data_IF_340263303645
#
_entry.id   IF_340263303645
#
_cell.length_a   1.000
_cell.length_b   1.000
_cell.length_c   1.000
_cell.angle_alpha   90.00
_cell.angle_beta   90.00
_cell.angle_gamma   90.00
#
_symmetry.space_group_name_H-M   'P 1'
#
loop_
_entity.id
_entity.type
_entity.pdbx_description
1 polymer ?
#
# COMPACT_ATOMS: atom_id res chain seq x y z
N UNK A 1 -21.61 38.52 -2.05
CA UNK A 1 -19.94 37.75 -2.57
C UNK A 1 -19.96 36.32 -2.17
N UNK A 2 -20.47 35.32 -3.40
CA UNK A 2 -20.28 34.02 -2.93
C UNK A 2 -19.85 32.90 -3.83
N UNK A 3 -18.80 33.36 -4.57
CA UNK A 3 -18.07 32.28 -6.42
C UNK A 3 -17.15 32.16 -6.17
N UNK A 4 -15.85 31.92 -4.48
CA UNK A 4 -14.51 31.56 -4.91
C UNK A 4 -14.47 30.24 -3.74
N UNK A 5 -15.60 29.79 -3.12
CA UNK A 5 -15.33 28.57 -2.15
C UNK A 5 -15.86 27.11 -2.37
N UNK A 6 -16.49 26.81 -3.98
CA UNK A 6 -16.66 25.82 -4.66
C UNK A 6 -15.50 25.54 -5.36
N UNK A 7 -14.56 25.91 -5.74
CA UNK A 7 -13.57 25.13 -6.39
C UNK A 7 -12.73 24.94 -5.37
N UNK A 8 -12.40 25.03 -4.73
CA UNK A 8 -10.99 24.89 -3.34
C UNK A 8 -11.37 23.65 -3.09
N UNK A 9 -12.43 23.10 -2.23
CA UNK A 9 -13.26 21.98 -2.02
C UNK A 9 -13.39 20.90 -3.04
N UNK A 10 -13.98 20.70 -3.95
CA UNK A 10 -13.54 19.93 -5.49
C UNK A 10 -12.30 19.07 -5.35
N UNK A 11 -11.08 19.57 -5.32
CA UNK A 11 -10.41 19.40 -5.36
C UNK A 11 -9.63 18.74 -4.40
N UNK A 12 -9.85 18.93 -3.16
CA UNK A 12 -9.56 18.18 -2.15
C UNK A 12 -10.20 16.97 -1.72
N UNK A 13 -11.59 17.10 -2.31
CA UNK A 13 -12.42 15.92 -2.13
C UNK A 13 -12.05 14.81 -3.47
N UNK A 14 -11.56 15.01 -4.44
CA UNK A 14 -11.03 14.01 -5.50
C UNK A 14 -9.90 13.80 -5.27
N UNK A 15 -9.02 14.25 -3.81
CA UNK A 15 -7.78 13.99 -4.01
C UNK A 15 -7.62 13.47 -3.01
N UNK A 16 -8.58 13.07 -1.42
CA UNK A 16 -9.31 12.37 -0.87
C UNK A 16 -9.81 11.79 -0.87
N UNK A 17 -10.97 11.13 -2.21
CA UNK A 17 -11.03 10.04 -2.39
C UNK A 17 -10.16 9.33 -3.14
N UNK A 18 -9.15 9.87 -4.10
CA UNK A 18 -8.06 9.27 -4.25
C UNK A 18 -6.85 8.23 -3.24
N UNK A 19 -6.80 8.93 -2.35
CA UNK A 19 -6.10 8.41 -1.47
C UNK A 19 -6.78 7.50 -0.21
N UNK A 20 -8.32 7.48 -0.09
CA UNK A 20 -9.00 6.18 0.40
C UNK A 20 -9.53 5.55 -0.77
N UNK A 21 -9.13 5.54 -2.49
CA UNK A 21 -9.17 4.03 -2.93
C UNK A 21 -7.48 3.35 -2.96
N UNK A 22 -6.44 4.01 -3.20
CA UNK A 22 -5.41 3.51 -2.72
C UNK A 22 -5.26 3.34 -1.24
N UNK A 23 -5.61 3.43 0.10
CA UNK A 23 -5.51 2.80 1.19
C UNK A 23 -6.67 1.70 0.99
N UNK A 24 -7.49 1.11 0.40
CA UNK A 24 -7.90 -0.03 0.48
C UNK A 24 -7.22 -1.04 -0.57
N UNK A 25 -6.45 -0.12 -1.23
CA UNK A 25 -5.64 -1.43 -2.31
C UNK A 25 -4.28 -1.90 -1.55
N UNK A 26 -3.94 -0.98 -0.46
CA UNK A 26 -3.07 -0.74 0.51
C UNK A 26 -3.64 -2.23 1.47
N UNK A 27 -4.88 -1.94 1.93
CA UNK A 27 -4.95 -3.20 2.41
C UNK A 27 -5.37 -4.35 2.03
N UNK A 28 -5.79 -4.48 0.79
CA UNK A 28 -5.81 -5.78 0.06
C UNK A 28 -4.67 -6.51 0.04
N UNK A 29 -3.51 -5.59 -0.57
CA UNK A 29 -2.38 -6.10 -1.10
C UNK A 29 -1.41 -6.65 0.33
N UNK A 30 -1.76 -6.18 1.45
CA UNK A 30 -1.28 -6.71 2.41
C UNK A 30 -1.75 -7.63 2.82
N UNK A 31 -3.60 -7.79 2.73
CA UNK A 31 -3.53 -9.20 3.41
C UNK A 31 -3.91 -10.60 2.06
N UNK A 32 -3.21 -9.84 0.65
CA UNK A 32 -2.70 -10.92 0.11
C UNK A 32 -1.32 -11.25 0.33
N UNK A 33 -0.59 -10.73 0.89
CA UNK A 33 0.92 -10.67 1.54
C UNK A 33 1.04 -12.11 2.61
N UNK A 34 -0.28 -11.90 3.19
CA UNK A 34 -0.60 -12.21 4.81
C UNK A 34 -0.56 -13.71 3.82
N UNK A 35 -1.71 -14.14 3.59
CA UNK A 35 -1.79 -15.50 2.97
C UNK A 35 -1.33 -16.16 2.07
N UNK A 36 -0.47 -15.74 0.84
CA UNK A 36 0.96 -15.85 0.31
C UNK A 36 1.99 -16.36 1.48
N UNK A 37 2.29 -15.80 2.80
CA UNK A 37 3.03 -15.69 3.59
C UNK A 37 2.80 -17.24 4.25
N UNK A 38 1.27 -17.58 4.51
CA UNK A 38 0.94 -18.82 5.23
C UNK A 38 0.99 -19.57 4.43
N UNK A 39 0.57 -19.59 3.17
CA UNK A 39 1.09 -20.95 1.91
C UNK A 39 2.46 -21.03 1.65
N UNK A 40 3.34 -20.26 1.61
CA UNK A 40 4.94 -20.66 1.60
C UNK A 40 4.95 -21.42 3.15
N UNK A 41 4.76 -20.90 3.96
CA UNK A 41 4.94 -21.69 5.48
C UNK A 41 4.15 -22.86 5.38
N UNK A 42 2.73 -22.97 5.08
CA UNK A 42 2.57 -24.62 4.58
C UNK A 42 3.15 -25.59 3.53
N UNK A 43 3.98 -25.22 2.78
CA UNK A 43 4.96 -25.74 1.88
C UNK A 43 5.91 -26.09 2.24
N UNK A 44 6.53 -25.18 3.43
CA UNK A 44 8.06 -25.12 4.20
C UNK A 44 7.60 -26.63 5.15
N UNK A 45 6.85 -26.68 5.92
CA UNK A 45 6.65 -27.44 6.77
C UNK A 45 5.82 -28.90 5.77
N UNK A 46 5.32 -29.04 5.08
CA UNK A 46 5.13 -30.22 4.32
C UNK A 46 6.59 -30.68 3.68
N UNK A 47 7.62 -29.54 3.49
CA UNK A 47 8.61 -29.87 3.02
C UNK A 47 9.67 -30.61 4.25
N UNK A 48 9.28 -29.83 5.22
CA UNK A 48 9.95 -30.24 6.47
C UNK A 48 9.55 -31.99 6.87
N UNK A 49 8.33 -32.29 6.94
CA UNK A 49 7.15 -33.00 7.21
C UNK A 49 7.62 -34.20 6.88
N UNK A 50 8.20 -34.32 4.77
CA UNK A 50 7.97 -35.44 4.00
C UNK A 50 9.61 -35.60 4.11
N UNK A 51 10.11 -34.66 4.59
CA UNK A 51 12.00 -35.46 4.85
C UNK A 51 12.06 -35.96 6.57
N UNK A 52 11.25 -35.85 7.05
CA UNK A 52 11.31 -36.27 8.57
C UNK A 52 10.59 -37.46 8.43
N UNK A 53 9.31 -37.57 7.30
CA UNK A 53 9.03 -39.20 7.46
C UNK A 53 10.25 -40.38 6.38
N UNK A 54 10.80 -39.69 5.62
CA UNK A 54 11.73 -40.08 5.12
C UNK A 54 12.82 -40.65 5.95
N UNK A 55 13.54 -39.55 6.89
CA UNK A 55 14.53 -40.25 7.51
C UNK A 55 13.83 -41.55 8.75
N UNK A 56 12.80 -41.01 9.01
CA UNK A 56 12.05 -42.08 10.06
C UNK A 56 11.57 -43.70 9.80
N UNK A 57 11.21 -43.60 8.43
CA UNK A 57 10.61 -45.09 7.92
C UNK A 57 11.50 -45.41 6.50
N UNK A 58 12.59 -44.57 6.30
CA UNK A 58 13.38 -45.02 5.32
C UNK A 58 13.14 -46.68 4.50
N UNK A 59 13.68 -46.57 3.73
CA UNK A 59 13.03 -48.05 3.11
C UNK A 59 12.26 -47.73 1.45
N UNK A 60 11.19 -48.75 1.62
CA UNK A 60 10.62 -48.88 -0.25
C UNK A 60 10.14 -47.19 -0.37
N UNK A 61 9.05 -46.56 0.46
CA UNK A 61 8.95 -45.54 0.84
C UNK A 61 9.75 -44.40 0.37
N UNK A 62 10.96 -44.32 0.89
CA UNK A 62 11.90 -43.04 0.76
C UNK A 62 12.12 -42.50 -0.29
N UNK A 63 11.87 -43.13 -1.55
CA UNK A 63 11.91 -42.30 -3.37
C UNK A 63 10.58 -41.39 -3.00
N UNK A 64 9.35 -41.66 -2.41
CA UNK A 64 8.17 -40.82 -2.33
C UNK A 64 8.51 -39.71 -1.25
N UNK A 65 8.92 -40.02 -0.63
CA UNK A 65 8.91 -38.67 0.62
C UNK A 65 9.82 -37.91 0.34
N UNK A 66 10.82 -38.54 -0.67
CA UNK A 66 12.00 -37.52 -1.37
C UNK A 66 10.99 -36.71 -2.33
N UNK A 67 10.70 -37.40 -2.88
CA UNK A 67 9.91 -36.33 -3.93
C UNK A 67 8.48 -35.42 -3.65
N UNK A 68 8.11 -35.93 -2.54
CA UNK A 68 6.75 -34.87 -1.99
C UNK A 68 7.54 -33.79 -1.54
N UNK A 69 9.23 -33.65 -0.93
CA UNK A 69 9.79 -33.05 -0.31
C UNK A 69 9.98 -32.03 -1.59
N UNK A 70 9.99 -32.59 -2.31
CA UNK A 70 10.56 -31.18 -3.56
C UNK A 70 10.09 -31.05 -4.14
N UNK A 71 8.79 -31.45 -4.55
CA UNK A 71 7.47 -30.71 -4.49
C UNK A 71 7.00 -29.26 -3.62
N UNK A 72 7.18 -29.68 -3.10
CA UNK A 72 6.80 -28.91 -1.74
C UNK A 72 7.86 -27.51 -1.70
N UNK A 73 9.04 -27.79 -1.95
CA UNK A 73 9.97 -26.78 -1.76
C UNK A 73 9.79 -26.38 -3.27
N UNK A 74 9.46 -26.58 -4.39
CA UNK A 74 8.86 -25.68 -5.44
C UNK A 74 8.01 -24.98 -5.41
N UNK A 75 6.85 -24.89 -4.57
CA UNK A 75 5.73 -24.41 -4.46
C UNK A 75 6.28 -23.52 -3.15
N UNK A 76 6.94 -23.98 -2.04
CA UNK A 76 7.55 -22.82 -1.71
C UNK A 76 8.01 -21.38 -2.31
N UNK A 77 9.22 -22.04 -2.80
CA UNK A 77 9.50 -21.07 -4.01
C UNK A 77 8.43 -20.37 -4.77
N UNK A 78 7.51 -21.07 -4.99
CA UNK A 78 6.88 -20.16 -5.77
C UNK A 78 5.99 -18.82 -5.05
N UNK A 79 5.82 -19.40 -4.13
CA UNK A 79 4.87 -18.36 -2.65
C UNK A 79 5.43 -17.32 -2.40
N UNK A 80 7.25 -17.79 -2.33
CA UNK A 80 7.99 -16.52 -1.84
C UNK A 80 8.39 -15.78 -3.28
N UNK A 81 8.57 -16.28 -4.43
CA UNK A 81 7.98 -15.60 -5.63
C UNK A 81 7.09 -14.40 -5.24
N UNK A 82 6.33 -15.25 -5.28
CA UNK A 82 4.76 -14.54 -5.23
C UNK A 82 4.91 -13.23 -4.35
N UNK A 83 5.20 -13.46 -3.48
CA UNK A 83 5.48 -12.52 -2.01
C UNK A 83 6.16 -11.48 -2.34
N UNK A 84 7.18 -11.83 -2.98
CA UNK A 84 8.36 -10.20 -3.27
C UNK A 84 7.93 -9.40 -4.48
N UNK A 85 6.80 -10.25 -5.84
CA UNK A 85 6.07 -8.87 -6.61
C UNK A 85 4.88 -8.28 -6.20
N UNK A 86 3.72 -9.24 -5.07
CA UNK A 86 3.41 -8.01 -4.10
C UNK A 86 3.85 -7.01 -3.20
N UNK A 87 5.09 -7.44 -2.33
CA UNK A 87 5.71 -6.79 -1.75
C UNK A 87 5.95 -5.24 -2.55
N UNK A 88 6.68 -5.50 -3.74
CA UNK A 88 7.12 -4.56 -4.76
C UNK A 88 5.76 -3.67 -5.33
N UNK A 89 4.60 -4.23 -5.49
CA UNK A 89 3.80 -3.38 -5.93
C UNK A 89 2.61 -2.99 -4.46
N UNK A 90 2.63 -3.70 -3.38
CA UNK A 90 2.72 -2.83 -1.90
C UNK A 90 3.34 -0.65 -2.32
N UNK A 91 4.78 -1.40 -2.36
CA UNK A 91 5.68 0.24 -2.42
C UNK A 91 5.29 0.79 -3.30
N UNK A 92 4.77 0.43 -4.41
CA UNK A 92 4.36 1.40 -5.95
C UNK A 92 2.96 1.72 -5.35
N UNK A 93 2.01 1.66 -4.57
CA UNK A 93 0.52 1.94 -4.08
C UNK A 93 0.92 2.64 -3.00
N UNK A 94 2.10 2.76 -2.01
CA UNK A 94 2.60 3.25 -0.61
C UNK A 94 2.78 4.56 -1.71
N UNK A 95 3.96 4.54 -2.44
CA UNK A 95 4.56 6.01 -3.15
C UNK A 95 3.55 6.51 -3.98
N UNK A 96 2.57 5.76 -4.43
CA UNK A 96 1.27 6.66 -5.61
C UNK A 96 0.75 7.17 -3.98
N UNK A 97 -0.18 7.02 -3.11
CA UNK A 97 -0.70 7.11 -2.19
C UNK A 97 0.03 8.89 -1.56
N UNK A 98 1.13 8.38 -0.90
CA UNK A 98 2.28 9.57 -0.50
C UNK A 98 2.17 10.76 -1.23
N UNK A 99 2.41 10.49 -3.11
CA UNK A 99 2.93 11.90 -3.72
C UNK A 99 1.02 12.45 -3.87
N UNK A 100 0.15 11.54 -3.32
CA UNK A 100 -0.94 12.35 -3.68
C UNK A 100 -1.72 13.23 -2.04
N UNK A 101 -1.08 12.90 -1.30
CA UNK A 101 -0.90 13.20 0.02
C UNK A 101 -0.08 14.90 0.14
N UNK A 102 0.71 14.70 -0.50
CA UNK A 102 1.64 15.79 -0.89
C UNK A 102 1.08 16.72 -1.83
N UNK A 103 0.96 16.09 -2.72
CA UNK A 103 0.06 17.22 -3.92
C UNK A 103 -1.10 17.98 -2.96
N UNK A 104 -2.15 17.15 -2.27
CA UNK A 104 -3.43 17.53 -1.22
C UNK A 104 -2.48 18.75 -0.51
N UNK A 105 -1.76 18.89 0.61
CA UNK A 105 -0.76 19.60 1.17
C UNK A 105 -0.19 20.64 0.49
N UNK A 106 0.07 20.46 -0.47
CA UNK A 106 0.58 21.47 -1.34
C UNK A 106 -0.50 22.46 -2.09
N UNK A 107 -1.61 21.99 -2.09
CA UNK A 107 -3.04 22.70 -2.65
C UNK A 107 -3.38 23.51 -1.62
N UNK A 108 -3.27 23.10 -0.10
CA UNK A 108 -4.02 23.62 1.09
C UNK A 108 -2.96 24.33 1.01
N UNK A 109 -1.88 24.72 1.73
CA UNK A 109 -0.57 25.11 1.92
C UNK A 109 -0.65 27.03 0.68
N UNK A 110 -0.72 26.45 -0.60
CA UNK A 110 -0.84 27.32 -1.74
C UNK A 110 -2.86 28.46 -1.64
N UNK A 111 -3.62 27.64 -1.06
CA UNK A 111 -5.15 28.25 -1.35
C UNK A 111 -4.88 28.90 0.45
N UNK A 112 -4.39 28.84 1.14
CA UNK A 112 -4.11 29.33 2.81
C UNK A 112 -3.53 30.19 2.44
N UNK A 113 -1.86 30.52 1.67
CA UNK A 113 -1.59 31.80 1.38
C UNK A 113 -2.03 32.54 0.34
N UNK A 114 -2.62 32.23 -0.41
CA UNK A 114 -3.41 33.35 -0.87
C UNK A 114 -4.96 33.53 -0.56
N UNK A 115 -5.30 33.42 0.02
CA UNK A 115 -6.35 33.64 1.39
C UNK A 115 -5.89 34.33 2.37
N UNK A 116 -4.46 34.65 3.37
CA UNK A 116 -3.78 35.41 3.98
C UNK A 116 -3.24 36.75 3.32
N UNK A 117 -2.68 36.39 1.86
CA UNK A 117 -2.67 37.67 0.96
C UNK A 117 -3.52 38.32 0.70
N UNK A 118 -4.85 38.01 -0.18
CA UNK A 118 -5.88 38.67 -0.07
C UNK A 118 -6.66 39.58 1.34
N UNK A 119 -6.72 38.29 2.43
CA UNK A 119 -7.24 39.87 3.68
C UNK A 119 -5.72 40.81 3.76
N UNK A 120 -4.64 40.42 3.98
CA UNK A 120 -3.43 41.52 3.94
C UNK A 120 -3.96 42.70 3.04
N UNK A 121 -4.38 42.42 1.92
CA UNK A 121 -4.83 43.52 1.12
C UNK A 121 -5.66 44.12 1.86
N UNK A 122 -6.66 43.51 1.63
CA UNK A 122 -8.54 43.96 2.47
C UNK A 122 -7.58 45.32 3.91
N UNK A 123 -7.24 44.48 4.32
CA UNK A 123 -6.67 44.97 5.75
C UNK A 123 -6.16 46.17 5.63
N UNK A 124 -4.87 46.14 4.31
CA UNK A 124 -4.04 47.61 4.08
C UNK A 124 -4.86 48.16 3.41
N UNK A 125 -5.94 47.86 2.84
CA UNK A 125 -7.33 48.83 2.05
C UNK A 125 -7.91 49.80 2.71
N UNK A 126 -8.28 49.19 4.00
CA UNK A 126 -9.63 50.03 5.07
C UNK A 126 -8.95 50.53 5.98
N UNK A 127 -7.46 50.03 6.02
CA UNK A 127 -6.94 51.19 7.27
C UNK A 127 -6.01 52.72 6.50
N UNK A 128 -6.21 52.84 5.18
CA UNK A 128 -5.64 53.89 4.29
C UNK A 128 -6.71 54.38 4.20
N UNK A 129 -8.27 53.85 3.91
CA UNK A 129 -9.31 54.41 3.80
C UNK A 129 -10.15 54.94 5.11
N UNK A 130 -9.57 55.38 6.14
CA UNK A 130 -9.68 55.63 7.37
C UNK A 130 -9.16 57.04 8.22
N UNK A 131 -8.13 57.13 7.45
CA UNK A 131 -7.53 58.96 7.54
C UNK A 131 -8.00 59.48 6.39
#
# INVERSE_FOLDING_TARGET
>A
MGFFNSGSTMFVDKSIKKIKALQKDIVKLNNSIEGVATSEEYWLDQAATSLAVSRKYGGIYEPLHLERKEKAEKEAKYHATLRLYLQKELGFVERLQQKHIDKALQHRDFTTAQKTRQFCFFFNFTCFSSF
#
